data_IF_610253163124
#
_entry.id   IF_610253163124
#
_cell.length_a   1.000
_cell.length_b   1.000
_cell.length_c   1.000
_cell.angle_alpha   90.00
_cell.angle_beta   90.00
_cell.angle_gamma   90.00
#
_symmetry.space_group_name_H-M   'P 1'
#
loop_
_entity.id
_entity.type
_entity.pdbx_description
1 polymer ?
#
# COMPACT_ATOMS: atom_id res chain seq x y z
N UNK A 1 3.72 8.12 9.60
CA UNK A 1 3.20 9.11 8.57
C UNK A 1 1.88 8.90 7.70
N UNK A 2 1.49 9.57 6.99
CA UNK A 2 0.64 9.55 6.16
C UNK A 2 0.61 9.86 4.83
N UNK A 3 0.32 9.55 4.03
CA UNK A 3 0.34 9.25 2.39
C UNK A 3 -0.50 8.86 1.37
N UNK A 4 -1.56 10.06 0.73
CA UNK A 4 -2.53 9.96 0.32
C UNK A 4 -2.14 8.13 -0.80
N UNK A 5 -3.11 7.78 -1.39
CA UNK A 5 -2.81 6.68 -2.48
C UNK A 5 -3.18 7.00 -3.75
N UNK A 6 -2.59 7.34 -5.04
CA UNK A 6 -2.63 7.07 -6.02
C UNK A 6 -2.50 5.87 -7.23
N UNK A 7 -3.94 6.35 -8.02
CA UNK A 7 -3.56 4.67 -8.86
C UNK A 7 -3.96 5.52 -10.26
N UNK A 8 -2.92 5.09 -11.07
CA UNK A 8 -2.78 5.76 -12.21
C UNK A 8 -2.93 7.36 -12.29
N UNK A 9 -2.33 7.50 -11.12
CA UNK A 9 -2.03 9.01 -11.24
C UNK A 9 -3.00 9.92 -11.07
N UNK A 10 -4.26 8.91 -10.65
CA UNK A 10 -5.21 10.23 -9.83
C UNK A 10 -5.60 9.88 -7.85
N UNK A 11 -5.42 10.80 -8.04
CA UNK A 11 -5.68 11.22 -6.11
C UNK A 11 -6.77 10.14 -5.83
N UNK A 12 -7.17 9.36 -4.90
CA UNK A 12 -8.01 8.72 -4.21
C UNK A 12 -8.26 8.90 -2.96
N UNK A 13 -9.47 8.67 -2.16
CA UNK A 13 -9.81 9.14 -0.83
C UNK A 13 -9.27 7.95 0.09
N UNK A 14 -7.86 7.66 -0.18
CA UNK A 14 -7.58 6.39 0.69
C UNK A 14 -6.05 7.08 0.71
N UNK A 15 -5.62 6.65 2.25
CA UNK A 15 -4.13 6.95 2.56
C UNK A 15 -3.63 5.54 3.04
N UNK A 16 -2.42 5.29 2.71
CA UNK A 16 -1.14 4.59 3.15
C UNK A 16 -0.03 5.01 4.25
N UNK A 17 -0.03 4.49 5.35
CA UNK A 17 0.65 4.80 6.35
C UNK A 17 2.40 3.99 5.72
N UNK A 18 3.72 4.57 6.39
CA UNK A 18 4.48 4.07 6.75
C UNK A 18 4.46 2.52 7.52
N UNK A 19 3.71 2.15 8.43
CA UNK A 19 3.60 1.00 9.04
C UNK A 19 2.96 0.14 8.15
N UNK A 20 2.45 0.58 7.01
CA UNK A 20 1.55 -0.34 6.11
C UNK A 20 0.03 -0.99 6.38
N UNK A 21 -0.40 0.63 7.33
CA UNK A 21 -2.06 0.57 7.49
C UNK A 21 -2.82 1.34 6.29
N UNK A 22 -3.82 0.50 5.95
CA UNK A 22 -4.29 2.13 4.93
C UNK A 22 -5.73 2.16 5.62
N UNK A 23 -6.29 3.60 5.49
CA UNK A 23 -7.68 3.96 5.53
C UNK A 23 -7.84 5.08 4.77
N UNK A 24 -9.33 4.79 5.03
CA UNK A 24 -10.26 6.06 4.39
C UNK A 24 -10.39 7.22 4.84
N UNK A 25 -9.74 8.42 3.97
CA UNK A 25 -9.96 9.68 4.49
C UNK A 25 -11.14 10.28 4.44
N UNK A 26 -12.10 9.94 4.21
CA UNK A 26 -13.55 10.76 4.45
C UNK A 26 -13.86 10.30 5.88
N UNK A 27 -13.90 8.79 6.40
CA UNK A 27 -14.47 8.71 7.23
C UNK A 27 -13.14 8.27 8.48
N UNK A 28 -11.95 8.47 8.51
CA UNK A 28 -11.02 7.70 9.21
C UNK A 28 -10.53 6.17 9.56
N UNK A 29 -11.49 5.71 9.13
CA UNK A 29 -11.74 4.25 9.74
C UNK A 29 -10.48 3.84 9.08
N UNK A 30 -9.43 2.58 9.42
CA UNK A 30 -8.30 1.55 8.79
C UNK A 30 -9.45 0.73 8.18
N UNK A 31 -8.66 -0.33 7.25
CA UNK A 31 -9.06 -0.92 6.37
C UNK A 31 -8.69 -2.35 6.62
N UNK A 32 -9.68 -3.01 6.43
CA UNK A 32 -9.28 -4.93 6.91
C UNK A 32 -8.25 -5.03 5.97
N UNK A 33 -7.17 -5.99 5.41
CA UNK A 33 -6.16 -6.26 5.20
C UNK A 33 -6.83 -7.80 4.73
N UNK A 34 -6.82 -8.31 4.01
CA UNK A 34 -6.59 -9.84 3.84
C UNK A 34 -5.16 -10.25 3.06
N UNK A 35 -5.24 -11.69 3.30
CA UNK A 35 -3.63 -11.98 3.09
C UNK A 35 -3.70 -13.56 2.23
N UNK A 36 -3.62 -13.28 1.12
CA UNK A 36 -3.16 -13.84 0.10
C UNK A 36 -1.71 -14.31 -0.53
N UNK A 37 -1.29 -15.62 -0.61
CA UNK A 37 0.34 -15.90 -1.12
C UNK A 37 0.66 -15.56 -0.16
N UNK A 38 0.36 -15.14 1.21
CA UNK A 38 1.57 -14.43 2.33
C UNK A 38 1.61 -12.65 2.12
N UNK A 39 1.32 -12.58 1.01
CA UNK A 39 0.73 -10.55 1.10
C UNK A 39 -0.43 -10.33 1.22
N UNK A 40 -0.18 -9.25 2.14
CA UNK A 40 -1.57 -7.94 2.73
C UNK A 40 -1.96 -8.22 1.18
N UNK A 41 -3.01 -7.71 1.48
CA UNK A 41 -4.37 -6.85 -0.28
C UNK A 41 -5.24 -6.12 0.64
N UNK A 42 -5.26 -5.21 -0.01
CA UNK A 42 -6.81 -4.72 0.43
C UNK A 42 -7.16 -3.98 -0.87
N UNK A 43 -8.64 -3.78 -0.80
CA UNK A 43 -9.83 -3.44 -2.36
C UNK A 43 -9.80 -2.03 -1.31
N UNK A 44 -9.45 -1.17 -2.46
CA UNK A 44 -9.82 0.02 -2.44
C UNK A 44 -11.42 0.56 -3.53
N UNK A 45 -12.09 1.32 -3.09
CA UNK A 45 -13.43 1.47 -3.92
C UNK A 45 -12.89 2.97 -4.82
N UNK A 46 -12.48 2.81 -5.62
CA UNK A 46 -12.63 3.60 -6.87
C UNK A 46 -13.38 3.65 -7.96
N UNK A 47 -13.07 4.44 -8.70
CA UNK A 47 -14.24 4.21 -10.03
C UNK A 47 -12.87 4.39 -11.04
N UNK A 48 -13.43 3.47 -12.42
CA UNK A 48 -14.57 3.24 -12.67
C UNK A 48 -15.01 1.74 -11.71
N UNK A 49 -14.09 0.60 -11.49
CA UNK A 49 -14.40 0.18 -10.21
C UNK A 49 -13.66 -0.29 -9.56
N UNK A 50 -13.84 -0.93 -8.17
CA UNK A 50 -13.24 -1.27 -7.04
C UNK A 50 -11.65 -2.01 -7.57
N UNK A 51 -10.65 -1.45 -6.96
CA UNK A 51 -9.03 -2.04 -7.01
C UNK A 51 -8.65 -2.99 -5.93
N UNK A 52 -7.80 -3.69 -6.54
CA UNK A 52 -7.34 -4.89 -5.43
C UNK A 52 -6.01 -4.12 -5.31
N UNK A 53 -4.97 -3.94 -4.37
CA UNK A 53 -3.88 -3.30 -4.18
C UNK A 53 -3.27 -4.38 -3.16
N UNK A 54 -1.88 -4.57 -3.29
CA UNK A 54 -1.22 -5.12 -2.46
C UNK A 54 -0.44 -4.18 -1.63
N UNK A 55 -0.26 -4.35 -0.40
CA UNK A 55 0.22 -3.09 0.71
C UNK A 55 1.29 -2.95 0.57
N UNK A 56 2.25 -3.90 0.59
CA UNK A 56 3.57 -3.45 0.44
C UNK A 56 4.17 -2.82 -1.05
N UNK A 57 3.53 -2.79 -1.80
CA UNK A 57 3.54 -1.61 -3.21
C UNK A 57 3.04 -0.50 -2.74
N UNK A 58 1.73 -0.23 -2.28
CA UNK A 58 1.30 0.80 -1.55
C UNK A 58 2.45 1.37 -0.70
N UNK A 59 2.74 1.19 0.22
CA UNK A 59 4.05 1.62 0.90
C UNK A 59 5.58 2.32 0.20
N UNK A 60 5.82 0.89 -0.70
CA UNK A 60 6.91 1.42 -1.60
C UNK A 60 6.58 2.82 -2.81
N UNK A 61 5.36 2.64 -3.13
CA UNK A 61 5.73 3.50 -4.01
C UNK A 61 4.93 5.12 -3.25
N UNK A 62 4.78 5.34 -2.03
CA UNK A 62 4.37 6.49 -1.43
C UNK A 62 5.72 6.90 -0.40
N UNK A 63 6.76 6.22 0.02
CA UNK A 63 7.49 6.33 0.34
C UNK A 63 8.96 5.73 -0.01
N UNK A 64 9.13 5.32 -0.37
CA UNK A 64 10.75 4.83 -1.03
C UNK A 64 10.51 5.34 -2.45
N UNK A 65 12.21 5.68 -2.81
CA UNK A 65 12.06 6.19 -3.94
C UNK A 65 13.05 4.70 -5.09
N UNK A 66 12.11 5.08 -6.22
CA UNK A 66 12.85 3.91 -7.33
C UNK A 66 13.14 4.71 -8.53
N UNK A 67 14.42 5.07 -8.29
CA UNK A 67 14.70 5.52 -9.66
C UNK A 67 15.48 4.77 -10.73
N UNK A 68 14.92 3.46 -10.70
CA UNK A 68 15.26 2.72 -11.57
C UNK A 68 14.05 1.95 -12.05
N UNK A 69 12.90 1.78 -11.57
CA UNK A 69 11.76 1.59 -12.04
C UNK A 69 11.64 0.05 -11.89
N UNK A 70 11.97 -0.34 -10.15
CA UNK A 70 12.12 -1.72 -10.15
C UNK A 70 10.65 -2.43 -10.13
N UNK A 71 10.34 -3.41 -10.76
CA UNK A 71 8.87 -3.69 -10.15
C UNK A 71 8.79 -4.78 -8.90
N UNK A 72 9.64 -5.21 -8.71
CA UNK A 72 9.80 -5.86 -7.09
C UNK A 72 9.76 -4.69 -6.09
N UNK A 73 9.54 -5.70 -4.77
CA UNK A 73 9.70 -4.90 -3.67
C UNK A 73 9.87 -6.20 -2.67
N UNK A 74 11.34 -5.84 -1.91
CA UNK A 74 11.77 -7.00 -1.19
C UNK A 74 11.19 -6.55 0.32
N UNK A 75 10.85 -7.96 0.91
CA UNK A 75 10.65 -7.56 2.53
C UNK A 75 11.80 -8.47 3.29
N UNK A 76 13.12 -7.05 3.49
CA UNK A 76 14.36 -7.36 4.00
C UNK A 76 14.45 -8.58 5.25
N UNK A 77 13.19 -9.02 5.66
CA UNK A 77 13.19 -9.53 6.99
C UNK A 77 12.53 -11.20 6.49
N UNK A 78 12.12 -11.63 4.94
CA UNK A 78 11.33 -12.16 4.74
C UNK A 78 9.87 -12.40 4.93
N UNK A 79 9.60 -11.62 5.91
CA UNK A 79 7.91 -11.85 6.20
C UNK A 79 7.34 -11.34 5.21
N UNK A 80 6.15 -11.13 4.07
CA UNK A 80 5.49 -10.57 3.73
C UNK A 80 4.41 -9.71 4.23
N UNK A 81 4.57 -10.04 5.49
CA UNK A 81 3.01 -9.31 6.45
C UNK A 81 3.57 -7.64 7.31
N UNK A 82 5.21 -8.14 7.12
CA UNK A 82 6.14 -6.82 7.92
C UNK A 82 6.06 -5.69 6.67
N UNK A 83 5.27 -4.81 6.62
CA UNK A 83 4.93 -3.98 5.33
C UNK A 83 5.36 -2.48 5.75
N UNK A 84 6.17 -2.88 7.63
CA UNK A 84 6.98 -1.33 7.22
C UNK A 84 7.88 -0.38 6.61
N UNK A 85 7.80 0.65 6.52
CA UNK A 85 8.86 0.93 4.99
C UNK A 85 10.48 0.80 5.19
N UNK A 86 10.33 0.34 6.19
CA UNK A 86 12.24 0.31 6.91
C UNK A 86 12.50 -1.16 6.77
N UNK A 87 11.17 -2.35 6.26
CA UNK A 87 11.72 -4.03 6.12
C UNK A 87 11.61 -3.82 4.36
N UNK A 88 11.08 -2.41 3.88
CA UNK A 88 11.35 -2.66 2.28
C UNK A 88 12.14 -2.09 1.73
N UNK A 89 12.42 -2.89 0.28
CA UNK A 89 13.98 -2.41 -0.37
C UNK A 89 13.27 -2.78 -2.21
#
# INVERSE_FOLDING_TARGET
MWKNIYIDNQETNYSISDTGEVKNNKTNKILKQQIQNGYCHCTLSVKPKPKRCRVHRLVAQAFLENPENKEFVNHKDGNRQNNNVDNLE
#
